data_IF_972508239913
#
_entry.id   IF_972508239913
#
_cell.length_a   1.000
_cell.length_b   1.000
_cell.length_c   1.000
_cell.angle_alpha   90.00
_cell.angle_beta   90.00
_cell.angle_gamma   90.00
#
_symmetry.space_group_name_H-M   'P 1'
#
loop_
_entity.id
_entity.type
_entity.pdbx_description
1 polymer ?
#
# COMPACT_ATOMS: atom_id res chain seq x y z
N UNK A 1 -19.68 7.04 9.00
CA UNK A 1 -20.73 5.45 9.35
C UNK A 1 -19.70 4.38 9.37
N UNK A 2 -20.10 3.56 10.06
CA UNK A 2 -19.49 2.43 9.97
C UNK A 2 -20.08 1.63 8.81
N UNK A 3 -19.18 1.07 8.27
CA UNK A 3 -18.56 0.05 7.50
C UNK A 3 -19.54 -1.30 7.62
N UNK A 4 -20.42 -1.57 6.92
CA UNK A 4 -21.24 -3.26 7.19
C UNK A 4 -20.84 -3.41 5.46
N UNK A 5 -20.79 -4.96 5.69
CA UNK A 5 -20.79 -5.93 4.64
C UNK A 5 -22.15 -5.58 3.82
N UNK A 6 -21.54 -5.89 2.11
CA UNK A 6 -22.72 -5.39 1.62
C UNK A 6 -22.74 -3.96 0.98
N UNK A 7 -22.51 -3.15 1.62
CA UNK A 7 -22.13 -1.58 1.51
C UNK A 7 -21.23 -1.24 0.52
N UNK A 8 -21.06 -0.51 -0.51
CA UNK A 8 -20.27 0.57 -1.17
C UNK A 8 -18.92 0.31 -0.37
N UNK A 9 -17.97 0.59 -1.52
CA UNK A 9 -16.34 0.08 -0.70
C UNK A 9 -15.86 1.85 -0.53
N UNK A 10 -16.54 2.68 -1.29
CA UNK A 10 -16.22 4.20 -1.18
C UNK A 10 -17.74 4.80 -1.11
N UNK A 11 -17.31 6.38 -0.10
CA UNK A 11 -18.84 6.99 -0.21
C UNK A 11 -18.57 8.44 -1.38
N UNK A 12 -19.16 8.31 -2.16
CA UNK A 12 -19.09 9.29 -3.05
C UNK A 12 -19.77 10.77 -2.83
N UNK A 13 -20.85 10.63 -1.51
CA UNK A 13 -21.37 11.90 -1.09
C UNK A 13 -20.46 13.07 -1.10
N UNK A 14 -20.73 14.05 -1.46
CA UNK A 14 -19.68 15.58 -1.43
C UNK A 14 -19.45 15.82 -0.24
N UNK A 15 -20.32 16.06 0.95
CA UNK A 15 -20.01 16.31 2.10
C UNK A 15 -19.00 15.78 3.08
N UNK A 16 -19.15 13.99 2.45
CA UNK A 16 -18.28 13.26 3.20
C UNK A 16 -16.68 13.14 2.74
N UNK A 17 -16.85 13.21 1.32
CA UNK A 17 -15.41 13.75 0.85
C UNK A 17 -14.80 14.85 1.16
N UNK A 18 -15.19 16.32 1.55
CA UNK A 18 -14.82 17.20 2.21
C UNK A 18 -13.94 17.02 3.70
N UNK A 19 -15.00 16.41 4.39
CA UNK A 19 -14.73 16.16 5.45
C UNK A 19 -13.57 14.98 5.37
N UNK A 20 -13.30 13.97 4.45
CA UNK A 20 -12.21 13.21 4.36
C UNK A 20 -10.90 13.61 3.96
N UNK A 21 -11.15 14.75 3.47
CA UNK A 21 -10.27 15.61 2.65
C UNK A 21 -9.39 16.58 3.72
N UNK A 22 -9.91 17.46 4.65
CA UNK A 22 -9.66 18.03 5.75
C UNK A 22 -9.09 16.92 6.73
N UNK A 23 -9.65 16.03 7.23
CA UNK A 23 -9.43 15.02 8.35
C UNK A 23 -7.95 14.41 7.79
N UNK A 24 -8.15 14.00 6.49
CA UNK A 24 -6.78 13.09 5.88
C UNK A 24 -5.40 14.41 6.23
N UNK A 25 -5.10 15.51 5.82
CA UNK A 25 -4.48 16.45 5.52
C UNK A 25 -3.83 17.01 6.99
N UNK A 26 -4.96 17.48 7.94
CA UNK A 26 -4.93 17.38 9.55
C UNK A 26 -4.04 16.10 9.80
N UNK A 27 -4.85 14.65 10.05
CA UNK A 27 -4.00 13.68 10.79
C UNK A 27 -2.52 13.71 10.06
N UNK A 28 -2.38 13.79 8.41
CA UNK A 28 -1.49 13.12 7.74
C UNK A 28 0.04 14.43 8.14
N UNK A 29 -0.55 15.42 8.41
CA UNK A 29 0.57 16.53 9.20
C UNK A 29 1.58 15.60 10.52
N UNK A 30 0.43 15.81 11.52
CA UNK A 30 0.71 15.36 12.69
C UNK A 30 1.61 14.07 12.33
N UNK A 31 1.17 12.93 11.74
CA UNK A 31 1.66 12.00 11.23
C UNK A 31 2.84 12.02 10.76
N UNK A 32 3.23 12.98 9.90
CA UNK A 32 4.63 12.95 9.12
C UNK A 32 5.50 13.68 10.76
N UNK A 33 4.92 14.62 11.33
CA UNK A 33 5.85 15.33 12.31
C UNK A 33 6.51 13.73 12.99
N UNK A 34 5.60 13.28 13.51
CA UNK A 34 6.16 11.94 14.30
C UNK A 34 6.50 10.64 13.26
N UNK A 35 6.56 10.86 12.12
CA UNK A 35 7.28 9.98 11.66
C UNK A 35 9.18 10.89 10.65
N UNK A 36 8.79 12.02 10.88
CA UNK A 36 10.44 12.46 10.93
C UNK A 36 11.21 12.14 12.01
N UNK A 37 10.33 12.48 13.24
CA UNK A 37 11.12 12.52 14.21
C UNK A 37 11.46 10.67 14.68
N UNK A 38 10.74 9.92 14.66
CA UNK A 38 11.12 8.49 14.95
C UNK A 38 11.84 8.15 13.87
N UNK A 39 11.74 8.16 12.36
CA UNK A 39 12.59 7.52 11.42
C UNK A 39 13.49 8.01 10.26
N UNK A 40 13.14 8.96 10.57
CA UNK A 40 13.97 10.06 9.62
C UNK A 40 13.79 9.96 7.94
N UNK A 41 12.68 9.53 7.70
CA UNK A 41 12.00 9.28 6.56
C UNK A 41 12.30 10.34 5.26
N UNK A 42 12.98 9.03 4.34
CA UNK A 42 13.09 10.09 3.21
C UNK A 42 12.42 9.60 1.96
N UNK A 43 12.38 10.59 0.98
CA UNK A 43 11.60 10.02 -0.05
C UNK A 43 11.94 10.12 -1.49
N UNK A 44 12.54 9.33 -2.07
CA UNK A 44 12.94 8.90 -3.19
C UNK A 44 11.94 9.01 -4.65
N UNK A 45 12.84 9.39 -5.74
CA UNK A 45 12.15 8.77 -7.19
C UNK A 45 10.87 9.36 -7.24
N UNK A 46 9.94 10.59 -6.21
CA UNK A 46 8.03 11.31 -6.30
C UNK A 46 7.52 11.57 -7.41
N UNK A 47 8.81 11.82 -7.97
CA UNK A 47 8.43 12.50 -9.77
C UNK A 47 7.65 11.62 -10.99
N UNK A 48 8.29 10.23 -10.41
CA UNK A 48 7.80 8.96 -11.38
C UNK A 48 6.55 8.52 -11.01
N UNK A 49 5.76 9.42 -10.22
CA UNK A 49 3.85 9.02 -9.70
C UNK A 49 3.89 9.95 -10.87
N UNK A 50 4.47 11.01 -11.85
CA UNK A 50 3.91 12.27 -12.12
C UNK A 50 3.08 11.42 -13.64
N UNK A 51 2.07 12.03 -13.88
CA UNK A 51 1.49 11.45 -15.64
C UNK A 51 0.20 10.16 -15.68
N UNK A 52 0.20 9.81 -14.58
CA UNK A 52 -0.36 8.57 -14.22
C UNK A 52 -1.92 9.44 -13.98
N UNK A 53 -3.05 8.61 -14.85
CA UNK A 53 -4.20 8.68 -14.95
C UNK A 53 -5.11 8.28 -13.86
N UNK A 54 -4.49 6.86 -13.45
CA UNK A 54 -5.13 5.74 -12.82
C UNK A 54 -3.60 4.60 -12.75
N UNK A 55 -3.23 3.78 -11.42
CA UNK A 55 -1.96 3.02 -11.52
C UNK A 55 -2.73 2.14 -9.94
N UNK A 56 -1.91 0.92 -9.60
CA UNK A 56 -2.12 0.37 -8.69
C UNK A 56 -0.79 0.17 -8.25
N UNK A 57 -1.00 0.66 -6.89
CA UNK A 57 0.54 0.81 -6.02
C UNK A 57 0.94 0.00 -5.20
N UNK A 58 2.29 -0.88 -5.32
CA UNK A 58 2.67 -1.80 -4.07
C UNK A 58 3.45 -1.51 -3.34
N UNK A 59 3.70 -2.23 -2.33
CA UNK A 59 4.59 -2.02 -1.37
C UNK A 59 5.24 -3.15 -0.28
N UNK A 60 5.86 -3.21 0.05
CA UNK A 60 6.43 -4.07 1.40
C UNK A 60 6.23 -3.67 2.63
N UNK A 61 5.03 -3.82 3.56
CA UNK A 61 4.88 -4.14 4.50
C UNK A 61 5.88 -4.21 5.98
N UNK A 62 6.03 -3.12 6.12
CA UNK A 62 7.31 -3.06 7.64
C UNK A 62 7.10 -2.99 8.51
N UNK A 63 5.77 -1.73 8.73
CA UNK A 63 6.01 -1.23 9.94
C UNK A 63 4.22 -0.49 9.86
N UNK A 64 3.46 -0.56 11.14
CA UNK A 64 2.29 0.34 11.18
C UNK A 64 1.81 1.86 10.54
N UNK A 65 3.02 2.24 10.58
CA UNK A 65 2.69 3.71 9.75
C UNK A 65 3.35 3.92 8.57
N UNK A 66 3.16 2.67 8.01
CA UNK A 66 3.45 2.45 6.03
C UNK A 66 2.22 3.21 5.21
N UNK A 67 0.75 3.60 5.84
CA UNK A 67 -0.33 3.66 5.17
C UNK A 67 0.13 5.25 4.82
N UNK A 68 0.65 5.60 6.17
CA UNK A 68 1.52 7.41 6.41
C UNK A 68 2.31 7.70 5.59
N UNK A 69 3.86 6.43 4.89
CA UNK A 69 4.59 7.29 4.39
C UNK A 69 4.49 6.71 2.76
N UNK A 70 3.31 5.78 2.68
CA UNK A 70 2.86 5.45 1.26
C UNK A 70 2.46 7.42 0.81
N UNK A 71 1.26 7.89 1.66
CA UNK A 71 0.51 8.94 1.60
C UNK A 71 1.18 10.17 1.48
N UNK A 72 2.41 10.07 2.18
CA UNK A 72 3.43 10.94 2.39
C UNK A 72 4.20 11.04 0.75
N UNK A 73 4.80 10.06 0.30
CA UNK A 73 5.22 10.05 -1.18
C UNK A 73 4.26 10.31 -2.17
N UNK A 74 2.81 10.58 -2.16
CA UNK A 74 2.10 10.58 -2.99
C UNK A 74 1.61 11.86 -2.73
N UNK A 75 1.98 13.23 -2.33
CA UNK A 75 1.39 14.38 -1.81
C UNK A 75 1.96 15.29 -2.80
N UNK A 76 1.00 16.18 -2.89
CA UNK A 76 -0.49 16.37 -2.72
C UNK A 76 -1.24 16.05 -2.92
N UNK A 77 -1.02 14.48 -4.00
CA UNK A 77 -2.51 13.51 -3.94
C UNK A 77 -2.62 12.71 -2.69
N UNK A 78 -4.00 12.36 -2.91
CA UNK A 78 -4.42 11.37 -1.48
C UNK A 78 -4.33 9.36 -3.00
N UNK A 79 -4.27 8.64 -2.03
CA UNK A 79 -4.44 7.53 -2.51
C UNK A 79 -5.47 6.89 -1.55
N UNK A 80 -6.16 5.84 -2.48
CA UNK A 80 -6.59 4.76 -1.46
C UNK A 80 -5.57 3.53 -1.17
N UNK A 81 -6.19 3.37 0.14
CA UNK A 81 -5.36 2.25 1.12
C UNK A 81 -6.22 0.79 1.04
N UNK A 82 -5.67 -0.47 0.57
CA UNK A 82 -6.31 -1.26 0.86
C UNK A 82 -6.85 -1.51 2.04
N UNK A 83 -7.10 -2.10 3.23
CA UNK A 83 -7.35 -2.87 4.55
C UNK A 83 -8.29 -4.16 4.26
N UNK A 84 -7.76 -5.10 5.38
CA UNK A 84 -8.67 -5.98 6.13
C UNK A 84 -10.01 -5.70 5.99
N UNK A 85 -10.90 -6.44 5.83
CA UNK A 85 -12.36 -5.61 6.09
C UNK A 85 -12.83 -5.32 7.45
N UNK A 86 -12.46 -6.74 7.90
CA UNK A 86 -12.29 -6.88 9.81
C UNK A 86 -11.70 -5.27 10.23
N UNK A 87 -10.78 -4.82 10.00
CA UNK A 87 -10.37 -3.71 10.43
C UNK A 87 -11.32 -2.38 10.12
N UNK A 88 -12.01 -2.47 8.87
CA UNK A 88 -12.60 -1.69 8.45
C UNK A 88 -14.17 -1.53 9.08
N UNK A 89 -14.97 -2.84 10.16
CA UNK A 89 -15.79 -3.04 10.66
C UNK A 89 -15.40 -2.54 12.29
N UNK A 90 -14.38 -2.54 12.73
CA UNK A 90 -14.02 -2.42 14.04
C UNK A 90 -14.55 -0.83 14.39
N UNK A 91 -15.26 -0.59 15.07
CA UNK A 91 -16.18 0.72 15.67
C UNK A 91 -14.99 1.76 16.23
N UNK A 92 -15.09 2.89 15.60
CA UNK A 92 -13.64 3.92 15.77
C UNK A 92 -13.21 3.59 14.58
N UNK A 93 -11.84 2.68 14.79
CA UNK A 93 -11.02 2.46 13.74
C UNK A 93 -11.58 2.28 12.46
N UNK A 94 -12.85 1.79 11.91
CA UNK A 94 -12.94 1.56 10.76
C UNK A 94 -13.75 2.98 10.44
N UNK A 95 -14.49 3.71 11.21
CA UNK A 95 -14.34 4.72 10.42
C UNK A 95 -13.40 6.15 10.26
N UNK A 96 -12.40 5.75 11.28
CA UNK A 96 -11.44 6.65 11.21
C UNK A 96 -10.48 5.97 9.76
N UNK A 97 -10.41 5.18 9.81
CA UNK A 97 -9.27 4.33 8.71
C UNK A 97 -10.11 4.86 7.16
N UNK A 98 -11.29 4.41 7.34
CA UNK A 98 -12.25 5.54 5.71
C UNK A 98 -12.26 6.64 5.71
N UNK A 99 -11.96 7.38 6.91
CA UNK A 99 -11.68 8.86 6.78
C UNK A 99 -10.45 9.07 6.01
N UNK A 100 -9.38 7.92 6.12
CA UNK A 100 -7.91 8.13 5.75
C UNK A 100 -7.81 8.07 4.28
N UNK A 101 -9.02 7.15 3.89
CA UNK A 101 -8.82 6.30 2.61
C UNK A 101 -9.03 5.33 2.47
N UNK A 102 -9.56 4.45 3.64
CA UNK A 102 -9.05 2.96 3.68
C UNK A 102 -10.43 2.37 2.95
N UNK A 103 -10.04 1.42 1.80
CA UNK A 103 -10.72 0.53 0.96
C UNK A 103 -10.58 -0.85 1.53
N UNK A 104 -12.25 -1.07 2.64
CA UNK A 104 -12.12 -2.38 2.82
C UNK A 104 -11.94 -3.66 1.58
N UNK A 105 -10.98 -4.35 1.94
CA UNK A 105 -10.81 -5.66 1.14
C UNK A 105 -11.28 -7.39 1.48
N UNK A 106 -12.35 -7.30 0.86
CA UNK A 106 -12.53 -8.54 1.17
C UNK A 106 -11.73 -10.02 1.22
N UNK A 107 -11.42 -11.33 1.98
CA UNK A 107 -10.61 -11.84 1.58
C UNK A 107 -11.15 -13.06 0.06
N UNK A 108 -10.23 -13.25 -0.55
CA UNK A 108 -10.40 -14.17 -1.66
C UNK A 108 -10.77 -13.52 -2.86
N UNK A 109 -11.16 -13.91 -3.70
CA UNK A 109 -11.56 -13.81 -5.13
C UNK A 109 -12.64 -12.58 -4.92
N UNK A 110 -13.42 -12.81 -4.18
CA UNK A 110 -14.82 -12.09 -4.16
C UNK A 110 -14.54 -10.49 -3.67
N UNK A 111 -13.58 -10.42 -2.93
CA UNK A 111 -12.84 -9.32 -2.70
C UNK A 111 -12.21 -8.09 -4.37
N UNK A 112 -11.45 -9.20 -4.55
CA UNK A 112 -11.00 -8.81 -6.04
C UNK A 112 -12.53 -8.09 -7.20
N UNK A 113 -13.20 -8.89 -7.30
CA UNK A 113 -14.64 -8.46 -8.05
C UNK A 113 -15.09 -7.40 -7.62
N UNK A 114 -14.97 -7.20 -6.19
CA UNK A 114 -15.67 -5.92 -5.37
C UNK A 114 -14.86 -5.06 -5.94
N UNK A 115 -13.50 -4.75 -5.97
CA UNK A 115 -12.60 -3.19 -6.03
C UNK A 115 -12.20 -3.21 -7.98
N UNK A 116 -12.77 -4.16 -8.23
CA UNK A 116 -13.31 -4.15 -10.11
C UNK A 116 -14.88 -3.52 -10.29
N UNK A 117 -15.75 -3.73 -9.76
CA UNK A 117 -16.93 -3.00 -9.65
C UNK A 117 -17.02 -1.66 -9.30
N UNK A 118 -16.02 -1.78 -8.52
CA UNK A 118 -16.01 -0.04 -7.72
C UNK A 118 -15.04 0.45 -8.74
N UNK A 119 -13.99 0.24 -9.69
CA UNK A 119 -12.38 0.73 -10.41
C UNK A 119 -13.14 1.82 -10.62
N UNK A 120 -14.54 2.43 -11.27
CA UNK A 120 -14.91 3.73 -11.82
C UNK A 120 -14.74 4.50 -11.44
N UNK A 121 -15.57 4.53 -9.43
CA UNK A 121 -15.51 5.36 -8.66
C UNK A 121 -13.96 5.71 -8.12
N UNK A 122 -13.42 4.10 -7.95
CA UNK A 122 -11.99 4.64 -7.18
C UNK A 122 -11.19 5.44 -7.56
N UNK A 123 -11.49 5.63 -9.33
CA UNK A 123 -10.13 6.00 -10.11
C UNK A 123 -10.43 7.26 -10.71
N UNK A 124 -11.68 7.69 -10.37
CA UNK A 124 -12.67 9.04 -10.47
C UNK A 124 -12.33 9.93 -9.57
N UNK A 125 -11.93 9.50 -8.48
CA UNK A 125 -11.76 10.39 -7.20
C UNK A 125 -10.10 10.32 -6.77
N UNK A 126 -9.54 8.96 -6.88
CA UNK A 126 -8.09 9.46 -6.49
C UNK A 126 -7.34 8.43 -7.59
N UNK A 127 -6.17 8.88 -8.05
CA UNK A 127 -5.98 7.93 -8.89
C UNK A 127 -4.62 6.79 -9.00
N UNK A 128 -4.80 6.52 -7.55
CA UNK A 128 -4.27 5.54 -7.48
C UNK A 128 -4.69 4.73 -6.14
N UNK A 129 -4.59 3.44 -6.03
CA UNK A 129 -5.34 2.04 -5.47
C UNK A 129 -3.59 1.47 -4.74
N UNK A 130 -3.18 1.45 -3.39
CA UNK A 130 -2.15 1.16 -3.02
C UNK A 130 -2.52 -0.60 -2.05
N UNK A 131 -1.85 -1.64 -2.36
CA UNK A 131 -1.81 -3.11 -2.18
C UNK A 131 -0.53 -2.98 -1.56
N UNK A 132 -0.65 -3.74 -0.48
CA UNK A 132 0.34 -5.09 0.67
C UNK A 132 0.31 -6.13 -0.01
N UNK A 133 1.32 -6.66 -1.12
CA UNK A 133 0.93 -7.69 -1.54
C UNK A 133 1.07 -9.10 -0.73
N UNK A 134 2.21 -8.82 0.28
CA UNK A 134 2.58 -9.81 1.00
C UNK A 134 1.28 -10.34 1.86
N UNK A 135 0.55 -8.94 2.33
CA UNK A 135 -0.73 -9.69 3.37
C UNK A 135 -1.07 -9.44 4.29
N UNK A 136 0.53 -9.24 4.95
CA UNK A 136 1.29 -9.60 6.34
C UNK A 136 2.13 -8.28 6.77
N UNK A 137 2.33 -7.88 7.56
CA UNK A 137 2.98 -6.88 8.25
C UNK A 137 4.28 -7.60 9.06
N UNK A 138 5.39 -7.27 8.31
CA UNK A 138 6.91 -8.17 9.02
C UNK A 138 7.71 -7.05 9.33
N UNK A 139 7.56 -6.73 10.51
CA UNK A 139 8.36 -5.53 10.70
C UNK A 139 9.13 -5.25 10.60
N UNK A 140 9.98 -4.09 10.43
CA UNK A 140 11.53 -4.11 9.51
C UNK A 140 11.81 -5.19 8.30
N UNK A 141 11.41 -6.00 8.11
CA UNK A 141 11.93 -7.03 7.25
C UNK A 141 12.11 -6.12 5.60
N UNK A 142 13.57 -7.04 5.40
CA UNK A 142 14.20 -6.75 3.92
C UNK A 142 14.39 -7.71 2.99
N UNK A 143 13.65 -8.29 3.87
CA UNK A 143 13.44 -9.79 2.71
C UNK A 143 11.72 -10.03 2.13
N UNK A 144 11.87 -9.45 0.78
CA UNK A 144 10.03 -9.47 0.68
C UNK A 144 9.00 -10.87 0.38
N UNK A 145 8.60 -10.85 0.80
CA UNK A 145 7.74 -12.36 0.97
C UNK A 145 7.08 -12.48 -0.21
N UNK A 146 6.49 -14.12 -0.33
CA UNK A 146 5.64 -13.63 -1.95
C UNK A 146 4.71 -13.12 -1.83
N UNK A 147 4.07 -12.86 -3.17
CA UNK A 147 3.18 -11.18 -3.33
C UNK A 147 1.75 -12.50 -3.54
N UNK A 148 0.73 -12.26 -3.30
CA UNK A 148 -0.30 -12.58 -3.34
C UNK A 148 -1.01 -11.76 -4.91
N UNK A 149 -1.56 -12.50 -5.57
CA UNK A 149 -1.93 -11.93 -6.86
C UNK A 149 -2.63 -11.11 -7.04
N UNK A 150 -3.74 -10.67 -6.14
CA UNK A 150 -4.71 -10.07 -6.49
C UNK A 150 -4.83 -8.43 -7.05
N UNK A 151 -3.46 -7.76 -6.31
CA UNK A 151 -3.27 -6.67 -6.68
C UNK A 151 -2.79 -6.71 -8.29
N UNK A 152 -2.36 -7.62 -8.60
CA UNK A 152 -1.85 -7.94 -10.04
C UNK A 152 -2.81 -8.05 -11.23
N UNK A 153 -3.77 -9.01 -10.91
CA UNK A 153 -4.97 -8.93 -11.01
C UNK A 153 -5.57 -8.56 -11.96
N UNK A 154 -6.03 -7.52 -10.61
CA UNK A 154 -6.79 -6.34 -10.79
C UNK A 154 -6.43 -5.22 -11.73
N UNK A 155 -4.85 -5.19 -12.10
CA UNK A 155 -3.93 -4.28 -12.62
C UNK A 155 -4.09 -4.64 -14.44
N UNK A 156 -4.10 -6.06 -14.15
CA UNK A 156 -4.21 -6.65 -15.31
C UNK A 156 -5.41 -6.39 -16.11
N UNK A 157 -6.50 -6.75 -15.46
CA UNK A 157 -7.82 -6.68 -15.96
C UNK A 157 -8.29 -5.25 -16.35
N UNK A 158 -8.07 -4.08 -15.54
CA UNK A 158 -8.13 -2.51 -16.18
C UNK A 158 -7.32 -2.43 -16.78
N UNK A 159 -5.60 -3.00 -17.27
CA UNK A 159 -4.77 -2.73 -17.91
C UNK A 159 -4.51 -1.61 -17.81
N UNK A 160 -4.02 -1.58 -16.46
CA UNK A 160 -3.71 -0.31 -15.55
C UNK A 160 -2.02 -0.52 -14.84
N UNK A 161 -0.81 0.53 -14.84
CA UNK A 161 0.72 -0.23 -14.42
C UNK A 161 0.53 0.17 -13.10
N UNK A 162 1.03 -1.61 -13.02
CA UNK A 162 1.69 -1.38 -11.38
C UNK A 162 3.04 -0.22 -10.85
N UNK A 163 3.05 0.49 -9.88
CA UNK A 163 4.07 1.20 -9.59
C UNK A 163 4.46 0.51 -8.22
N UNK A 164 5.66 0.07 -7.89
CA UNK A 164 6.40 -0.43 -6.71
C UNK A 164 6.88 0.46 -6.05
N UNK A 165 6.54 0.21 -4.79
CA UNK A 165 7.52 1.26 -3.51
C UNK A 165 8.10 0.86 -2.57
N UNK A 166 9.07 0.93 -2.28
CA UNK A 166 10.48 0.43 -1.60
C UNK A 166 10.44 0.84 -0.30
N UNK A 167 10.00 0.32 0.81
CA UNK A 167 10.60 0.77 1.88
C UNK A 167 12.41 0.00 2.26
N UNK A 168 13.26 0.96 2.76
CA UNK A 168 14.26 0.61 2.19
C UNK A 168 14.99 0.54 4.10
N UNK A 169 15.43 0.20 4.58
CA UNK A 169 15.91 0.69 6.28
C UNK A 169 17.61 0.44 5.91
N UNK A 170 18.24 1.27 6.11
CA UNK A 170 19.70 1.77 6.20
C UNK A 170 20.20 1.87 8.01
N UNK A 171 21.43 0.71 7.66
CA UNK A 171 22.10 0.50 9.09
C UNK A 171 23.73 1.86 9.11
N UNK A 172 23.36 2.68 8.26
CA UNK A 172 24.41 3.69 8.07
C UNK A 172 25.14 4.49 9.25
N UNK A 173 26.15 4.85 9.15
CA UNK A 173 27.10 5.35 10.52
C UNK A 173 26.94 6.57 11.11
N UNK A 174 25.27 6.72 11.62
CA UNK A 174 24.82 7.58 12.28
C UNK A 174 24.45 6.48 13.31
N UNK A 175 24.56 7.05 14.72
CA UNK A 175 24.16 6.64 15.78
C UNK A 175 22.74 6.37 15.59
N UNK A 176 21.91 5.27 16.10
CA UNK A 176 20.56 4.75 16.05
C UNK A 176 20.16 5.66 17.38
N UNK A 177 18.77 6.58 16.06
CA UNK A 177 17.93 7.68 17.09
C UNK A 177 17.55 6.68 18.21
N UNK A 178 17.79 6.60 19.38
CA UNK A 178 17.28 6.00 20.58
C UNK A 178 15.66 6.70 20.91
N UNK A 179 14.60 6.53 20.46
CA UNK A 179 13.37 6.63 20.91
C UNK A 179 12.91 6.25 21.86
N UNK A 180 12.60 6.97 23.09
CA UNK A 180 12.53 5.97 24.75
C UNK A 180 13.14 4.56 24.34
N UNK A 181 14.86 4.61 24.91
CA UNK A 181 15.73 3.56 24.56
C UNK A 181 15.57 2.34 23.48
N UNK A 182 14.77 2.92 22.36
CA UNK A 182 14.81 2.18 21.21
C UNK A 182 15.54 2.30 20.09
N UNK A 183 16.53 1.57 19.40
CA UNK A 183 17.38 1.61 18.37
C UNK A 183 16.56 1.87 17.20
N UNK A 184 15.64 2.78 16.47
CA UNK A 184 14.92 2.81 15.71
C UNK A 184 16.02 3.11 13.79
N UNK A 185 15.51 2.17 13.32
CA UNK A 185 16.15 2.39 11.43
C UNK A 185 15.92 4.01 10.97
N UNK A 186 17.14 4.11 10.25
CA UNK A 186 16.53 5.08 9.06
C UNK A 186 16.19 4.62 7.83
N UNK A 187 14.69 5.09 7.50
CA UNK A 187 14.14 4.59 6.23
C UNK A 187 14.38 5.50 4.92
N UNK A 188 14.48 4.56 3.84
CA UNK A 188 14.42 5.63 3.02
C UNK A 188 12.91 4.64 2.06
N UNK A 189 11.60 5.51 1.54
CA UNK A 189 10.75 5.06 0.93
C UNK A 189 11.12 5.64 -0.61
N UNK A 190 11.13 4.37 -1.72
CA UNK A 190 11.70 4.81 -2.89
C UNK A 190 10.67 4.31 -3.87
N UNK A 191 10.04 5.26 -4.65
CA UNK A 191 9.26 4.85 -5.65
C UNK A 191 10.08 4.55 -6.93
N UNK A 192 9.71 3.33 -8.01
CA UNK A 192 10.20 2.96 -8.63
C UNK A 192 9.71 2.94 -10.52
N UNK A 193 9.73 2.30 -11.20
CA UNK A 193 9.35 2.49 -12.37
C UNK A 193 7.85 1.70 -12.51
N UNK A 194 7.32 2.33 -13.14
CA UNK A 194 6.15 1.10 -13.64
C UNK A 194 6.47 0.43 -14.47
N UNK A 195 5.50 -0.65 -14.30
CA UNK A 195 5.43 -1.56 -14.63
C UNK A 195 4.47 -2.55 -15.39
N UNK A 196 4.39 -2.57 -16.56
CA UNK A 196 2.88 -2.93 -17.17
C UNK A 196 2.51 -4.23 -17.45
N UNK A 197 1.12 -4.52 -17.48
CA UNK A 197 0.79 -5.81 -17.34
C UNK A 197 1.09 -6.72 -18.67
N UNK A 198 1.02 -5.74 -20.17
CA UNK A 198 0.78 -6.12 -21.62
C UNK A 198 2.38 -6.75 -21.48
N UNK A 199 3.01 -6.59 -21.23
CA UNK A 199 4.39 -7.34 -21.01
C UNK A 199 4.65 -8.83 -19.86
N UNK A 200 3.73 -8.90 -19.58
CA UNK A 200 3.72 -10.29 -18.72
C UNK A 200 2.44 -10.94 -18.66
N UNK A 201 1.25 -10.72 -19.17
CA UNK A 201 -0.21 -11.00 -18.93
C UNK A 201 -0.45 -11.56 -20.34
N UNK A 202 -0.77 -13.04 -19.95
CA UNK A 202 -1.43 -13.63 -21.23
C UNK A 202 -2.79 -13.86 -20.79
N UNK A 203 -3.97 -13.88 -22.15
CA UNK A 203 -5.53 -14.36 -22.14
C UNK A 203 -5.45 -15.81 -23.19
N UNK A 204 -6.81 -16.01 -22.53
CA UNK A 204 -6.87 -17.15 -23.75
C UNK A 204 -7.79 -16.61 -24.50
N UNK A 205 -8.83 -18.05 -25.47
CA UNK A 205 -9.30 -17.66 -26.61
C UNK A 205 -10.78 -16.92 -26.03
N UNK A 206 -11.04 -17.22 -25.10
CA UNK A 206 -12.68 -16.60 -24.94
C UNK A 206 -11.75 -15.05 -23.57
N UNK A 207 -10.67 -14.47 -23.80
CA UNK A 207 -10.39 -13.41 -23.53
C UNK A 207 -9.90 -13.21 -21.87
N UNK A 208 -9.71 -14.17 -21.31
CA UNK A 208 -10.03 -14.27 -19.57
C UNK A 208 -8.58 -14.63 -19.25
N UNK A 209 -8.31 -13.97 -18.32
CA UNK A 209 -6.60 -13.96 -17.73
C UNK A 209 -6.44 -15.01 -17.69
N UNK A 210 -4.70 -15.55 -18.10
CA UNK A 210 -4.41 -16.80 -17.59
C UNK A 210 -3.60 -16.18 -16.21
N UNK A 211 -4.20 -17.25 -15.24
CA UNK A 211 -3.97 -16.98 -13.69
C UNK A 211 -2.34 -17.26 -12.94
N UNK A 212 -1.46 -17.98 -14.48
CA UNK A 212 0.05 -18.12 -14.00
C UNK A 212 0.64 -17.00 -14.68
N UNK A 213 0.39 -16.76 -16.05
CA UNK A 213 0.78 -15.48 -16.22
C UNK A 213 0.73 -14.03 -15.07
N UNK A 214 -0.36 -13.94 -14.31
CA UNK A 214 -0.80 -12.75 -13.31
C UNK A 214 0.37 -13.14 -12.11
N UNK A 215 0.95 -14.44 -11.78
CA UNK A 215 1.71 -14.69 -10.60
C UNK A 215 2.77 -14.63 -11.05
N UNK A 216 3.29 -15.07 -12.46
CA UNK A 216 4.44 -14.40 -12.83
C UNK A 216 4.91 -13.00 -12.71
N UNK A 217 3.50 -12.59 -12.85
CA UNK A 217 3.96 -10.55 -13.45
C UNK A 217 4.00 -10.27 -11.68
N UNK A 218 3.55 -10.91 -10.57
CA UNK A 218 3.66 -10.65 -9.53
C UNK A 218 4.68 -11.19 -8.97
N UNK A 219 5.23 -11.98 -9.06
CA UNK A 219 6.72 -12.72 -9.30
C UNK A 219 8.13 -11.75 -9.56
N UNK A 220 8.24 -10.95 -10.78
CA UNK A 220 8.57 -10.46 -11.51
C UNK A 220 8.85 -9.13 -11.13
N UNK A 221 7.62 -8.53 -10.14
CA UNK A 221 7.32 -7.47 -9.28
C UNK A 221 8.58 -7.03 -8.36
N UNK A 222 7.99 -8.52 -7.86
CA UNK A 222 8.75 -8.87 -6.22
C UNK A 222 10.16 -8.63 -6.42
N UNK A 223 10.69 -9.62 -7.47
CA UNK A 223 11.88 -9.47 -7.85
C UNK A 223 12.60 -8.05 -7.73
N UNK A 224 12.26 -7.61 -8.51
CA UNK A 224 12.78 -5.55 -9.23
C UNK A 224 12.27 -5.32 -7.95
N UNK A 225 11.56 -5.42 -6.75
CA UNK A 225 11.29 -4.74 -5.61
C UNK A 225 12.36 -5.36 -4.73
N UNK A 226 12.75 -6.82 -4.61
CA UNK A 226 13.86 -7.21 -3.93
C UNK A 226 15.42 -6.42 -4.43
N UNK A 227 15.72 -6.68 -5.86
CA UNK A 227 16.65 -6.02 -6.13
C UNK A 227 17.02 -4.54 -5.78
N UNK A 228 16.03 -3.70 -5.83
CA UNK A 228 16.34 -2.30 -5.43
C UNK A 228 16.89 -2.31 -3.86
N UNK A 229 16.13 -3.11 -2.75
CA UNK A 229 16.48 -3.11 -1.69
C UNK A 229 17.86 -3.42 -1.55
N UNK A 230 18.30 -4.75 -2.24
CA UNK A 230 19.98 -5.06 -2.25
C UNK A 230 20.69 -4.23 -2.80
N UNK A 231 20.18 -3.51 -3.73
CA UNK A 231 21.01 -2.35 -4.68
C UNK A 231 21.10 -1.54 -3.44
N UNK A 232 20.47 -1.16 -2.39
CA UNK A 232 20.26 0.13 -1.45
C UNK A 232 21.47 -0.33 0.00
N UNK A 233 21.38 -1.77 0.22
CA UNK A 233 22.16 -1.84 1.37
C UNK A 233 21.24 -2.28 2.29
N UNK A 234 19.87 -2.26 2.48
CA UNK A 234 19.20 -3.04 2.92
C UNK A 234 19.62 -4.01 4.20
N UNK A 235 19.32 -3.36 5.61
CA UNK A 235 19.66 -4.18 6.59
C UNK A 235 18.49 -4.67 7.31
N UNK A 236 19.03 -5.91 7.46
CA UNK A 236 17.87 -6.63 8.21
C UNK A 236 18.27 -6.65 9.83
N UNK A 237 19.50 -6.08 9.87
CA UNK A 237 19.45 -6.08 11.60
C UNK A 237 18.11 -5.70 12.29
N UNK A 238 17.36 -5.11 11.58
CA UNK A 238 16.22 -4.28 12.33
C UNK A 238 15.01 -5.42 12.52
N UNK A 239 14.84 -6.67 11.92
CA UNK A 239 14.04 -7.30 11.38
C UNK A 239 13.34 -8.23 13.24
N UNK A 240 12.38 -8.09 13.32
CA UNK A 240 11.30 -8.04 14.31
C UNK A 240 9.96 -9.26 14.44
N UNK A 241 10.26 -9.93 13.08
CA UNK A 241 8.87 -10.64 13.06
C UNK A 241 7.87 -10.03 12.61
N UNK A 242 6.98 -10.98 12.11
CA UNK A 242 5.47 -10.35 11.90
C UNK A 242 4.68 -9.90 12.79
N UNK A 243 4.45 -8.88 12.22
CA UNK A 243 3.47 -8.07 13.37
C UNK A 243 1.88 -9.46 13.66
N UNK A 244 1.90 -9.38 15.29
CA UNK A 244 0.79 -10.23 15.41
C UNK A 244 -0.63 -9.08 15.46
N UNK A 245 -1.72 -10.51 14.98
CA UNK A 245 -2.91 -9.51 15.00
C UNK A 245 -3.66 -9.93 15.79
N UNK A 246 -4.16 -8.40 16.58
CA UNK A 246 -5.01 -8.45 17.65
C UNK A 246 -6.07 -9.04 17.01
N UNK A 247 -7.02 -9.83 17.76
CA UNK A 247 -8.30 -10.34 17.80
C UNK A 247 -9.28 -9.29 17.79
N UNK A 248 -10.36 -9.18 16.89
CA UNK A 248 -11.47 -8.92 16.50
C UNK A 248 -10.83 -7.05 16.42
N UNK A 249 -9.90 -7.07 15.77
CA UNK A 249 -9.51 -5.89 14.71
C UNK A 249 -8.66 -5.77 13.37
N UNK A 250 -8.08 -7.10 13.36
CA UNK A 250 -6.90 -7.29 11.93
C UNK A 250 -6.64 -8.83 11.51
N UNK A 251 -7.46 -9.54 13.05
CA UNK A 251 -7.50 -11.24 12.30
C UNK A 251 -8.18 -11.96 11.27
#
# INVERSE_FOLDING_TARGET
MPYKRGRPLINTFLPFRIATAMTFYVIWTIAQVVNLVMFSTSYKNRWKLRGFRSAILVSNHTTFLDPVKISGAMLPRRTWQTLLEKTVETPFLGTFTRLLGGVPLPPGMSGIKRILKASPDLFRFRRFLHFYPEGECYLYNQEIREFKSGAFFVAAELNIPVIPLVTVFSGGSFKPRSFLGRCLPRETLVVMDAVYPSSYIRRNEKGELDIDSVREFAAAVRLLMQNEISGRSGCSAFYRGRLERIKGIND
#
